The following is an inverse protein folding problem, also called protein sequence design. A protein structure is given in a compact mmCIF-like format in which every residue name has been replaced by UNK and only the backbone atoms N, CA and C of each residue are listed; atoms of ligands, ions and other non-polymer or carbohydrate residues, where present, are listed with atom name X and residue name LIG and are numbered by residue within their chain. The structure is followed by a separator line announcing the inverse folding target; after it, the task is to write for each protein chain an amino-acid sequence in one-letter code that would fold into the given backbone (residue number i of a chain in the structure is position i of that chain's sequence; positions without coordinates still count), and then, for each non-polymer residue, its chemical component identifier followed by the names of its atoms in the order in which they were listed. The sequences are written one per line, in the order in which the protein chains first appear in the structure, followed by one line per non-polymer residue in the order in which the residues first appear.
data_IF_842820803609
#
_entry.id   IF_842820803609
#
_cell.length_a   1.000
_cell.length_b   1.000
_cell.length_c   1.000
_cell.angle_alpha   90.00
_cell.angle_beta   90.00
_cell.angle_gamma   90.00
#
_symmetry.space_group_name_H-M   'P 1'
#
loop_
_entity.id
_entity.type
_entity.pdbx_description
1 polymer ?
#
# COMPACT_ATOMS: atom_id res chain seq x y z
N UNK A 1 19.39 -9.66 14.84
CA UNK A 1 19.49 -8.14 15.56
C UNK A 1 18.59 -7.11 14.98
N UNK A 2 17.96 -6.07 15.65
CA UNK A 2 17.16 -5.76 14.74
C UNK A 2 18.07 -4.16 14.42
N UNK A 3 17.48 -4.15 12.98
CA UNK A 3 18.02 -2.75 12.12
C UNK A 3 17.79 -1.45 12.42
N UNK A 4 18.39 -0.74 12.77
CA UNK A 4 17.87 0.35 13.20
C UNK A 4 17.22 1.40 12.16
N UNK A 5 17.99 0.78 10.88
CA UNK A 5 17.17 1.80 9.18
C UNK A 5 17.68 1.04 8.55
N UNK A 6 16.98 1.24 7.43
CA UNK A 6 17.15 0.38 5.88
C UNK A 6 16.67 1.52 4.86
N UNK A 7 16.96 1.88 3.60
CA UNK A 7 16.54 2.25 2.52
C UNK A 7 16.30 0.98 1.56
N UNK A 8 15.03 1.17 0.86
CA UNK A 8 15.39 0.32 -0.09
C UNK A 8 14.50 1.16 -2.02
N UNK A 9 14.71 0.47 -2.53
CA UNK A 9 14.13 1.38 -3.76
C UNK A 9 13.77 0.11 -5.20
N UNK A 10 12.64 0.74 -5.68
CA UNK A 10 12.11 -0.48 -6.74
C UNK A 10 11.82 0.64 -8.10
N UNK A 11 11.87 -0.08 -9.28
CA UNK A 11 12.15 0.85 -10.19
C UNK A 11 10.59 0.65 -10.95
N UNK A 12 10.17 1.55 -11.91
CA UNK A 12 8.94 2.34 -12.76
C UNK A 12 9.63 0.67 -13.48
N UNK A 13 7.93 0.80 -14.41
CA UNK A 13 7.28 0.25 -15.71
C UNK A 13 7.78 1.13 -17.17
N UNK A 14 7.77 0.50 -18.03
CA UNK A 14 7.49 1.27 -19.44
C UNK A 14 6.61 -0.05 -19.71
N UNK A 15 5.74 0.01 -20.74
CA UNK A 15 5.82 -1.08 -21.99
C UNK A 15 5.66 -0.32 -23.67
N UNK A 16 6.72 -1.58 -23.80
CA UNK A 16 7.64 -0.89 -24.68
C UNK A 16 6.74 -1.24 -26.73
N UNK A 17 5.99 -2.51 -26.38
CA UNK A 17 5.15 -2.91 -27.35
C UNK A 17 3.95 -3.43 -26.88
N UNK A 18 2.59 -3.82 -27.23
CA UNK A 18 1.52 -4.53 -27.19
C UNK A 18 0.71 -3.65 -26.30
N UNK A 19 0.66 -2.57 -25.95
CA UNK A 19 -0.23 -1.69 -25.08
C UNK A 19 -2.04 -2.26 -25.35
N UNK A 20 -2.43 -2.42 -26.74
CA UNK A 20 -4.09 -2.72 -27.00
C UNK A 20 -3.81 -4.64 -27.09
N UNK A 21 -2.91 -4.83 -27.48
CA UNK A 21 -2.85 -6.32 -27.81
C UNK A 21 -3.12 -7.17 -26.59
N UNK A 22 -2.51 -6.45 -25.58
CA UNK A 22 -2.51 -8.09 -24.17
C UNK A 22 -4.04 -7.93 -23.98
N UNK A 23 -4.70 -6.62 -24.31
CA UNK A 23 -6.20 -7.14 -23.93
C UNK A 23 -6.94 -7.98 -24.57
N UNK A 24 -5.93 -8.66 -25.49
CA UNK A 24 -7.31 -9.52 -26.24
C UNK A 24 -6.01 -10.94 -26.33
N UNK A 25 -5.16 -10.59 -25.03
CA UNK A 25 -4.66 -12.07 -25.06
C UNK A 25 -3.26 -12.19 -25.98
N UNK A 26 -2.70 -11.63 -26.63
CA UNK A 26 -1.41 -10.96 -27.24
C UNK A 26 -0.29 -11.03 -26.51
N UNK A 27 1.20 -11.19 -26.80
CA UNK A 27 2.22 -10.88 -25.96
C UNK A 27 2.37 -9.40 -26.07
N UNK A 28 3.00 -8.80 -24.79
CA UNK A 28 3.28 -7.66 -24.69
C UNK A 28 4.50 -7.21 -24.32
N UNK A 29 5.54 -6.80 -24.80
CA UNK A 29 6.88 -6.20 -23.95
C UNK A 29 6.73 -5.43 -23.41
N UNK A 30 7.44 -5.33 -21.48
CA UNK A 30 7.34 -4.21 -20.88
C UNK A 30 9.18 -4.56 -20.36
N UNK A 31 9.45 -2.82 -19.60
CA UNK A 31 10.88 -3.17 -19.77
C UNK A 31 10.82 -2.08 -18.80
N UNK A 32 11.68 -1.95 -17.53
CA UNK A 32 12.27 -1.67 -16.25
C UNK A 32 12.75 0.12 -16.78
N UNK A 33 12.45 1.11 -15.90
CA UNK A 33 12.57 2.39 -16.39
C UNK A 33 13.52 3.19 -15.29
N UNK A 34 14.55 3.86 -14.96
CA UNK A 34 14.96 4.63 -14.29
C UNK A 34 14.59 5.37 -13.01
N UNK A 35 13.27 5.63 -13.17
CA UNK A 35 12.47 6.52 -12.51
C UNK A 35 12.10 5.67 -11.18
N UNK A 36 12.47 5.90 -10.11
CA UNK A 36 12.70 4.83 -8.70
C UNK A 36 11.63 5.51 -8.55
N UNK A 37 10.84 4.64 -7.03
CA UNK A 37 10.40 4.97 -5.80
C UNK A 37 11.07 4.27 -4.54
N UNK A 38 11.40 4.69 -3.90
CA UNK A 38 12.21 4.50 -2.81
C UNK A 38 11.20 4.54 -1.78
N UNK A 39 11.69 3.80 -0.20
CA UNK A 39 11.16 3.74 0.98
C UNK A 39 12.20 3.74 2.05
N UNK A 40 11.86 4.42 2.64
CA UNK A 40 13.52 4.87 4.00
C UNK A 40 12.57 4.09 5.02
N UNK A 41 13.25 2.82 5.69
CA UNK A 41 12.80 2.41 7.27
C UNK A 41 13.35 3.10 8.16
N UNK A 42 12.91 3.56 8.86
CA UNK A 42 13.51 4.27 10.49
C UNK A 42 12.48 3.29 12.21
N UNK A 43 13.44 2.76 12.54
CA UNK A 43 13.03 2.29 13.76
C UNK A 43 12.91 3.37 14.68
N UNK A 44 11.59 3.40 15.16
CA UNK A 44 10.62 4.49 16.45
C UNK A 44 10.96 3.59 17.72
N UNK A 45 10.88 4.41 18.70
CA UNK A 45 11.20 4.40 19.91
C UNK A 45 9.88 4.44 20.62
N UNK A 46 8.88 5.03 19.89
CA UNK A 46 7.25 4.79 20.56
C UNK A 46 6.37 3.81 20.07
N UNK A 47 5.72 3.07 20.52
CA UNK A 47 5.01 1.53 19.87
C UNK A 47 4.15 2.15 18.77
N UNK A 48 4.24 2.48 17.81
CA UNK A 48 3.89 2.99 16.73
C UNK A 48 4.39 2.69 15.54
N UNK A 49 3.36 2.66 14.67
CA UNK A 49 3.82 2.62 12.78
C UNK A 49 3.38 3.95 12.15
N UNK A 50 4.45 4.45 11.54
CA UNK A 50 4.16 6.29 11.21
C UNK A 50 4.39 5.60 9.45
N UNK A 51 3.40 5.74 8.42
CA UNK A 51 3.35 6.03 6.89
C UNK A 51 3.19 7.09 6.05
N UNK A 52 4.60 7.62 5.95
CA UNK A 52 4.48 9.18 5.44
C UNK A 52 4.47 8.69 3.76
N UNK A 53 4.02 9.71 3.44
CA UNK A 53 4.20 9.23 1.78
C UNK A 53 4.84 10.91 1.06
N UNK A 54 5.93 11.05 1.24
CA UNK A 54 6.13 12.36 1.03
C UNK A 54 5.89 13.41 0.01
N UNK A 55 5.43 12.35 -1.23
CA UNK A 55 5.57 12.66 -2.72
C UNK A 55 4.05 13.75 -2.50
N UNK A 56 3.12 13.06 -1.53
CA UNK A 56 2.03 13.96 -1.31
C UNK A 56 1.81 14.30 0.39
N UNK A 57 1.03 15.62 0.73
CA UNK A 57 1.79 15.97 2.21
C UNK A 57 0.65 15.29 3.13
N UNK A 58 1.04 14.20 2.91
CA UNK A 58 0.03 13.36 3.89
C UNK A 58 0.65 12.16 4.22
N UNK A 59 0.59 12.22 6.10
CA UNK A 59 0.70 10.66 6.70
C UNK A 59 -0.17 10.33 7.42
N UNK A 60 -0.17 8.95 7.76
CA UNK A 60 -1.51 8.61 8.90
C UNK A 60 -0.10 7.82 10.06
N UNK A 61 -0.68 7.34 11.30
CA UNK A 61 -0.14 6.21 11.96
C UNK A 61 -1.05 5.79 12.36
N UNK A 62 -0.76 4.59 12.80
CA UNK A 62 -1.20 3.16 13.42
C UNK A 62 -0.84 3.25 15.05
N UNK A 63 -1.04 3.12 16.19
CA UNK A 63 -0.44 2.37 17.32
C UNK A 63 -0.13 0.74 17.02
N UNK A 64 1.09 0.01 17.92
CA UNK A 64 1.28 -1.27 17.76
C UNK A 64 0.37 -1.85 18.08
N UNK A 65 -1.14 -1.84 19.20
CA UNK A 65 -1.97 -2.31 19.50
C UNK A 65 -3.03 -2.51 17.97
N UNK A 66 -3.30 -0.89 17.87
CA UNK A 66 -4.29 -0.76 16.35
C UNK A 66 -3.58 -1.37 15.34
N UNK A 67 -2.37 -1.95 14.89
CA UNK A 67 -1.96 -2.53 13.91
C UNK A 67 -1.77 -3.92 13.86
N UNK A 68 -1.73 -4.51 15.38
CA UNK A 68 -2.27 -5.79 15.60
C UNK A 68 -3.55 -6.48 15.53
N UNK A 69 -4.28 -5.46 16.20
CA UNK A 69 -5.62 -5.45 15.55
C UNK A 69 -6.20 -5.79 14.01
N UNK A 70 -5.77 -4.68 13.37
CA UNK A 70 -5.68 -4.98 12.08
C UNK A 70 -5.50 -5.63 11.32
N UNK A 71 -4.25 -6.20 11.77
CA UNK A 71 -3.78 -8.02 11.16
C UNK A 71 -4.56 -8.99 11.55
N UNK A 72 -5.13 -8.97 12.62
CA UNK A 72 -6.01 -10.38 12.95
C UNK A 72 -7.39 -9.73 12.45
N UNK A 73 -7.97 -8.93 12.06
CA UNK A 73 -8.88 -8.54 11.75
C UNK A 73 -9.86 -8.87 9.98
N UNK A 74 -8.64 -8.41 9.56
CA UNK A 74 -8.55 -8.64 7.94
C UNK A 74 -7.73 -9.75 7.57
N UNK A 75 -7.79 -10.20 6.88
CA UNK A 75 -7.14 -10.96 5.55
C UNK A 75 -7.04 -10.63 4.25
N UNK A 76 -6.15 -9.61 3.88
CA UNK A 76 -5.91 -9.62 2.57
C UNK A 76 -5.35 -10.80 1.45
N UNK A 77 -4.95 -11.45 2.34
CA UNK A 77 -4.49 -12.63 1.63
C UNK A 77 -5.32 -13.45 0.70
N UNK A 78 -6.20 -13.92 1.93
CA UNK A 78 -7.15 -14.83 1.29
C UNK A 78 -8.77 -14.45 1.17
N UNK A 79 -9.19 -13.17 2.10
CA UNK A 79 -10.30 -13.16 2.41
C UNK A 79 -11.03 -11.94 1.47
N UNK A 80 -10.23 -11.00 1.29
CA UNK A 80 -9.96 -9.43 0.47
C UNK A 80 -9.36 -9.40 -0.67
N UNK A 81 -9.72 -10.22 -1.89
CA UNK A 81 -9.04 -10.20 -3.07
C UNK A 81 -8.89 -8.61 -3.77
N UNK A 82 -7.76 -8.66 -4.60
CA UNK A 82 -7.31 -7.27 -5.39
C UNK A 82 -8.30 -6.54 -5.60
N UNK A 83 -9.29 -7.29 -6.28
CA UNK A 83 -10.34 -6.83 -7.11
C UNK A 83 -11.09 -6.17 -6.68
N UNK A 84 -12.14 -6.70 -5.16
CA UNK A 84 -12.72 -6.60 -4.54
C UNK A 84 -12.14 -5.54 -3.40
N UNK A 85 -10.66 -5.51 -3.08
CA UNK A 85 -10.40 -4.27 -2.69
C UNK A 85 -10.22 -3.05 -3.54
N UNK A 86 -10.16 -2.88 -4.44
CA UNK A 86 -10.33 -1.69 -5.38
C UNK A 86 -11.70 -1.40 -5.71
N UNK A 87 -12.62 -2.11 -5.76
CA UNK A 87 -14.17 -1.91 -5.73
C UNK A 87 -14.55 -1.34 -4.56
N UNK A 88 -14.29 -1.46 -3.51
CA UNK A 88 -14.30 -1.09 -2.27
C UNK A 88 -13.22 0.63 -2.26
N UNK A 89 -12.20 0.37 -2.60
CA UNK A 89 -11.24 1.64 -2.43
C UNK A 89 -12.02 2.71 -3.82
N UNK A 90 -12.63 2.45 -5.03
CA UNK A 90 -13.39 3.67 -5.51
C UNK A 90 -14.94 3.70 -5.26
N UNK A 91 -15.24 2.97 -4.19
CA UNK A 91 -17.10 3.18 -3.79
C UNK A 91 -17.21 4.36 -3.16
N UNK A 92 -18.05 5.52 -2.89
CA UNK A 92 -18.04 6.02 -2.18
C UNK A 92 -18.03 5.85 -0.58
N UNK A 93 -18.22 4.37 -0.63
CA UNK A 93 -17.75 3.83 1.19
C UNK A 93 -16.75 4.65 1.95
N UNK A 94 -16.69 5.07 3.00
CA UNK A 94 -15.87 5.59 4.08
C UNK A 94 -14.24 4.68 3.55
N UNK A 95 -13.23 5.27 4.45
CA UNK A 95 -11.97 4.50 4.06
C UNK A 95 -12.07 3.05 4.69
N UNK A 96 -11.68 2.17 3.98
CA UNK A 96 -12.07 0.35 4.31
C UNK A 96 -11.21 0.45 5.75
N UNK A 97 -10.31 0.80 5.95
CA UNK A 97 -9.30 0.78 7.23
C UNK A 97 -9.33 1.65 8.00
N UNK A 98 -10.25 3.01 7.91
CA UNK A 98 -10.55 3.88 9.15
C UNK A 98 -10.49 3.78 10.41
N UNK A 99 -11.10 2.70 10.90
CA UNK A 99 -10.79 2.71 12.41
C UNK A 99 -9.18 2.03 13.00
N UNK A 100 -8.30 1.85 12.39
CA UNK A 100 -7.00 1.66 12.87
C UNK A 100 -5.88 2.57 12.33
N UNK A 101 -6.47 3.55 11.98
CA UNK A 101 -5.57 4.39 11.50
C UNK A 101 -5.77 6.67 12.35
N UNK A 102 -5.00 6.80 12.75
CA UNK A 102 -4.80 8.10 13.41
C UNK A 102 -5.50 9.25 12.76
N UNK A 103 -4.80 9.17 11.08
CA UNK A 103 -5.26 10.72 10.45
C UNK A 103 -6.02 9.86 8.94
N UNK A 104 -7.13 9.92 8.41
CA UNK A 104 -7.95 9.33 7.45
C UNK A 104 -7.70 10.50 5.96
N UNK A 105 -7.60 9.88 4.89
CA UNK A 105 -7.75 10.55 4.05
C UNK A 105 -8.72 11.85 3.37
N UNK A 106 -8.18 12.45 3.04
CA UNK A 106 -8.94 13.68 2.84
C UNK A 106 -10.35 13.16 1.79
N UNK A 107 -11.67 13.65 2.20
CA UNK A 107 -12.67 13.06 1.55
C UNK A 107 -12.58 12.81 0.11
N UNK A 108 -12.30 14.01 -0.39
CA UNK A 108 -12.01 14.26 -1.90
C UNK A 108 -10.84 13.82 -2.10
N UNK A 109 -9.65 13.56 -1.48
CA UNK A 109 -8.85 13.12 -1.94
C UNK A 109 -8.54 11.87 -2.37
N UNK A 110 -8.46 11.27 -3.28
CA UNK A 110 -8.03 9.89 -4.48
C UNK A 110 -6.43 9.45 -3.96
N UNK A 111 -5.50 10.72 -4.06
CA UNK A 111 -4.18 10.31 -4.19
C UNK A 111 -3.92 9.69 -2.47
N UNK A 112 -4.84 10.39 -1.56
CA UNK A 112 -4.29 10.04 -0.09
C UNK A 112 -5.27 8.80 -0.06
N UNK A 113 -6.32 8.46 -0.37
CA UNK A 113 -7.26 7.25 0.14
C UNK A 113 -6.48 6.08 -0.83
N UNK A 114 -6.01 6.09 -2.03
CA UNK A 114 -5.35 4.81 -2.88
C UNK A 114 -3.88 4.60 -2.06
N UNK A 115 -3.01 5.77 -1.94
CA UNK A 115 -1.78 5.60 -0.89
C UNK A 115 -1.75 4.87 0.01
N UNK A 116 -2.60 5.25 1.25
CA UNK A 116 -2.66 4.83 2.32
C UNK A 116 -3.89 3.37 2.30
N UNK A 117 -4.18 2.77 1.73
CA UNK A 117 -5.57 1.54 1.50
C UNK A 117 -4.60 0.57 1.06
N UNK A 118 -3.69 1.02 -0.01
CA UNK A 118 -2.63 0.64 -0.94
C UNK A 118 -1.77 0.11 0.19
N UNK A 119 -0.90 0.94 0.89
CA UNK A 119 -0.14 0.38 1.60
C UNK A 119 -0.37 -1.12 2.71
N UNK A 120 -1.59 -0.17 3.56
CA UNK A 120 -1.90 -1.15 4.16
C UNK A 120 -2.57 -2.24 3.64
N UNK A 121 -2.88 -2.62 2.42
CA UNK A 121 -3.57 -3.44 2.28
C UNK A 121 -2.29 -4.71 1.85
N UNK A 122 -1.08 -4.28 0.73
CA UNK A 122 -0.16 -4.43 0.66
C UNK A 122 0.66 -5.45 2.13
N UNK A 123 0.62 -4.34 3.16
CA UNK A 123 1.03 -4.78 4.43
C UNK A 123 0.92 -6.15 4.78
N UNK A 124 -0.74 -5.93 5.16
CA UNK A 124 -1.54 -7.11 5.68
C UNK A 124 -1.49 -8.26 4.72
N UNK A 125 -1.25 -8.35 3.34
CA UNK A 125 -1.24 -9.27 2.76
C UNK A 125 -0.08 -9.92 2.71
N UNK A 126 0.65 -9.36 2.53
CA UNK A 126 2.11 -9.63 3.09
C UNK A 126 2.64 -11.05 3.76
N UNK A 127 2.09 -9.79 4.92
CA UNK A 127 2.27 -10.74 6.60
C UNK A 127 1.73 -11.72 6.46
N UNK A 128 0.36 -12.11 5.75
CA UNK A 128 -0.41 -13.05 5.96
C UNK A 128 -0.12 -13.92 5.78
N UNK A 129 0.88 -13.83 4.18
CA UNK A 129 1.07 -14.75 3.04
C UNK A 129 2.25 -15.93 3.62
N UNK A 130 3.35 -14.93 4.53
CA UNK A 130 4.62 -15.57 4.97
C UNK A 130 4.05 -16.26 6.59
N UNK A 131 2.99 -16.29 7.19
CA UNK A 131 2.92 -17.15 8.08
C UNK A 131 2.18 -18.26 8.15
#
# INVERSE_FOLDING_TARGET
MSVAGFEVSAPGKVILHGEHSVVYGKPAIAGPIGLRTYLTYKRLQTPEVILDFASIPFNSSLSLESFNAFLTQFDCHSNLQPLEFLEKMRSAEGFPFASFVTRQPAQDSIKEKFSLGTALYLLNRILRSEG
#
